data_IF_799452365058
#
_entry.id   IF_799452365058
#
_cell.length_a   1.000
_cell.length_b   1.000
_cell.length_c   1.000
_cell.angle_alpha   90.00
_cell.angle_beta   90.00
_cell.angle_gamma   90.00
#
_symmetry.space_group_name_H-M   'P 1'
#
loop_
_entity.id
_entity.type
_entity.pdbx_description
1 polymer ?
#
# COMPACT_ATOMS: atom_id res chain seq x y z
N UNK A 1 34.52 -28.56 -56.03
CA UNK A 1 35.07 -27.69 -54.51
C UNK A 1 34.52 -28.68 -53.41
N UNK A 2 35.68 -29.68 -52.38
CA UNK A 2 35.15 -30.40 -51.58
C UNK A 2 33.99 -30.98 -50.49
N UNK A 3 33.97 -32.01 -51.12
CA UNK A 3 33.55 -32.69 -49.84
C UNK A 3 32.81 -32.55 -48.53
N UNK A 4 31.92 -32.60 -48.14
CA UNK A 4 31.07 -33.80 -47.11
C UNK A 4 31.98 -34.54 -46.05
N UNK A 5 31.58 -34.17 -44.36
CA UNK A 5 30.68 -35.12 -42.97
C UNK A 5 31.06 -34.51 -41.91
N UNK A 6 29.95 -35.14 -41.24
CA UNK A 6 30.02 -34.40 -39.94
C UNK A 6 30.29 -35.05 -38.79
N UNK A 7 30.40 -35.00 -37.26
CA UNK A 7 30.26 -35.97 -36.20
C UNK A 7 31.23 -36.44 -34.86
N UNK A 8 30.45 -36.33 -34.26
CA UNK A 8 31.07 -37.07 -32.57
C UNK A 8 31.90 -37.00 -31.94
N UNK A 9 31.95 -37.00 -30.68
CA UNK A 9 32.30 -37.53 -29.51
C UNK A 9 33.00 -38.11 -28.97
N UNK A 10 33.46 -38.71 -27.57
CA UNK A 10 34.46 -39.38 -26.83
C UNK A 10 35.83 -38.47 -26.68
N UNK A 11 37.01 -38.53 -25.70
CA UNK A 11 36.49 -39.04 -24.19
C UNK A 11 37.89 -39.09 -23.25
N UNK A 12 38.21 -38.90 -22.23
CA UNK A 12 39.08 -39.37 -21.31
C UNK A 12 40.19 -38.15 -20.99
N UNK A 13 40.07 -38.51 -19.60
CA UNK A 13 41.46 -37.92 -18.88
C UNK A 13 41.66 -37.07 -18.04
N UNK A 14 40.93 -37.18 -16.87
CA UNK A 14 41.95 -36.95 -15.17
C UNK A 14 43.36 -37.07 -15.38
N UNK A 15 43.41 -35.80 -14.70
CA UNK A 15 44.78 -35.78 -13.60
C UNK A 15 44.81 -35.37 -12.11
N UNK A 16 44.62 -35.95 -11.24
CA UNK A 16 44.71 -35.52 -9.75
C UNK A 16 46.57 -35.43 -9.47
N UNK A 17 46.73 -34.80 -8.52
CA UNK A 17 47.94 -34.69 -8.05
C UNK A 17 47.76 -33.26 -7.00
N UNK A 18 47.11 -33.64 -5.35
CA UNK A 18 48.21 -34.54 -4.67
C UNK A 18 49.38 -33.95 -4.07
N UNK A 19 49.15 -33.59 -2.82
CA UNK A 19 49.95 -33.21 -1.54
C UNK A 19 51.09 -33.44 -1.32
N UNK A 20 52.43 -32.31 -1.21
CA UNK A 20 53.81 -33.07 -0.36
C UNK A 20 53.54 -31.77 0.62
N UNK A 21 53.41 -31.42 2.19
CA UNK A 21 53.96 -31.99 2.93
C UNK A 21 55.89 -31.80 3.30
N UNK A 22 55.78 -31.46 4.41
CA UNK A 22 57.25 -30.83 5.29
C UNK A 22 57.77 -30.06 4.96
N UNK A 23 57.92 -28.79 5.95
CA UNK A 23 57.99 -29.00 7.50
C UNK A 23 59.19 -28.82 8.03
N UNK A 24 59.39 -28.21 8.89
CA UNK A 24 60.58 -27.27 9.98
C UNK A 24 61.67 -25.89 9.49
N UNK A 25 62.46 -25.33 10.13
CA UNK A 25 61.95 -24.97 11.77
C UNK A 25 63.16 -23.66 11.93
N UNK A 26 62.71 -23.11 12.96
CA UNK A 26 63.59 -22.47 14.07
C UNK A 26 64.83 -21.25 13.13
N UNK A 27 64.20 -20.59 13.94
CA UNK A 27 65.75 -19.26 14.93
C UNK A 27 66.74 -18.90 13.95
N UNK A 28 66.60 -17.53 13.68
CA UNK A 28 68.05 -16.98 14.33
C UNK A 28 67.20 -15.28 15.21
N UNK A 29 68.27 -14.98 15.94
CA UNK A 29 69.78 -15.18 16.56
C UNK A 29 69.57 -13.55 17.67
N UNK A 30 69.65 -12.95 18.48
CA UNK A 30 70.70 -12.19 19.01
C UNK A 30 71.10 -12.37 20.75
N UNK A 31 71.61 -13.28 20.70
CA UNK A 31 72.54 -13.21 22.34
C UNK A 31 73.63 -12.03 22.25
N UNK A 32 73.15 -11.68 23.16
CA UNK A 32 74.89 -11.02 23.80
C UNK A 32 74.83 -11.34 25.20
N UNK A 33 75.62 -12.23 25.49
CA UNK A 33 76.74 -12.99 26.49
C UNK A 33 77.34 -11.57 27.56
N UNK A 34 76.76 -12.17 28.57
CA UNK A 34 77.77 -12.61 29.98
C UNK A 34 78.89 -11.44 30.51
N UNK A 35 78.83 -11.28 31.73
CA UNK A 35 79.59 -12.23 32.63
C UNK A 35 79.46 -11.23 34.26
N UNK A 36 79.25 -12.46 35.07
CA UNK A 36 80.47 -11.98 36.02
C UNK A 36 80.23 -10.98 37.32
N UNK A 37 80.31 -11.21 38.37
CA UNK A 37 80.34 -11.83 39.60
C UNK A 37 79.62 -11.89 40.97
N UNK A 38 79.01 -12.26 42.06
CA UNK A 38 79.68 -12.83 43.67
C UNK A 38 79.73 -11.15 44.49
N UNK A 39 79.11 -10.62 45.13
CA UNK A 39 79.04 -11.47 46.57
C UNK A 39 78.41 -10.54 47.57
N UNK A 40 77.90 -10.99 48.47
CA UNK A 40 77.26 -10.65 50.14
C UNK A 40 76.22 -10.13 50.35
N UNK A 41 75.25 -10.69 51.19
CA UNK A 41 75.48 -10.53 52.19
C UNK A 41 73.50 -10.06 52.91
N UNK A 42 72.61 -10.74 52.90
CA UNK A 42 71.37 -10.70 53.50
C UNK A 42 71.42 -11.03 55.00
N UNK A 43 70.58 -10.01 56.14
CA UNK A 43 70.09 -10.67 57.11
C UNK A 43 68.66 -9.84 57.87
N UNK A 44 67.57 -10.45 58.32
CA UNK A 44 67.21 -11.85 58.44
C UNK A 44 65.66 -11.83 58.02
N UNK A 45 65.07 -13.53 58.50
CA UNK A 45 63.57 -13.71 58.66
C UNK A 45 63.20 -13.30 59.48
N UNK A 46 61.42 -13.02 59.92
CA UNK A 46 60.75 -13.94 60.13
C UNK A 46 59.42 -13.70 59.66
N UNK A 47 58.39 -14.63 59.45
CA UNK A 47 57.82 -15.95 59.19
C UNK A 47 56.32 -15.10 60.04
N UNK A 48 55.28 -15.64 59.05
CA UNK A 48 54.62 -16.88 58.74
C UNK A 48 52.81 -16.04 58.07
N UNK A 49 52.67 -17.02 56.85
CA UNK A 49 51.29 -17.44 56.37
C UNK A 49 50.24 -15.89 55.52
N UNK A 50 50.12 -16.42 54.54
CA UNK A 50 48.80 -16.39 53.31
C UNK A 50 47.61 -16.72 54.49
N UNK A 51 46.75 -15.79 53.96
CA UNK A 51 45.12 -15.45 53.74
C UNK A 51 44.61 -14.54 52.87
N UNK A 52 43.79 -15.24 51.21
CA UNK A 52 43.14 -14.42 50.81
C UNK A 52 42.53 -12.99 50.90
N UNK A 53 42.74 -12.41 49.50
CA UNK A 53 42.33 -11.02 49.10
C UNK A 53 40.91 -11.96 48.25
N UNK A 54 39.88 -11.66 48.49
CA UNK A 54 38.67 -12.08 47.99
C UNK A 54 38.54 -11.49 46.70
N UNK A 55 38.05 -11.77 45.30
CA UNK A 55 38.58 -11.10 44.33
C UNK A 55 36.81 -10.08 44.52
N UNK A 56 36.81 -8.95 44.02
CA UNK A 56 36.15 -7.65 44.10
C UNK A 56 34.43 -8.39 44.14
N UNK A 57 33.96 -7.78 45.03
CA UNK A 57 32.31 -7.90 44.34
C UNK A 57 31.78 -7.03 43.17
N UNK A 58 31.63 -7.96 42.43
CA UNK A 58 30.97 -7.04 41.06
C UNK A 58 29.50 -6.56 41.10
N UNK A 59 29.51 -4.94 41.36
CA UNK A 59 28.40 -4.56 41.78
C UNK A 59 27.70 -4.29 40.73
N UNK A 60 26.50 -4.81 40.96
CA UNK A 60 25.30 -4.69 39.53
C UNK A 60 25.16 -3.83 39.44
N UNK A 61 24.88 -3.13 38.42
CA UNK A 61 24.54 -2.09 38.11
C UNK A 61 22.97 -1.70 37.99
N UNK A 62 23.11 -1.33 39.66
CA UNK A 62 21.42 -1.20 39.91
C UNK A 62 21.08 -0.07 38.92
N UNK A 63 21.29 0.96 38.48
CA UNK A 63 20.91 2.00 38.00
C UNK A 63 20.46 1.62 36.68
N UNK A 64 20.32 1.03 35.97
CA UNK A 64 20.27 -0.01 34.57
C UNK A 64 19.27 -0.39 34.87
N UNK A 65 19.03 -1.43 35.99
CA UNK A 65 17.40 -2.22 36.21
C UNK A 65 16.81 -0.78 36.77
N UNK A 66 16.67 0.26 37.68
CA UNK A 66 15.68 0.72 37.90
C UNK A 66 15.43 2.04 36.67
N UNK A 67 16.19 1.80 35.91
CA UNK A 67 16.16 2.95 34.69
C UNK A 67 14.94 1.88 33.68
N UNK A 68 15.20 0.97 33.41
CA UNK A 68 14.38 -0.12 32.49
C UNK A 68 13.01 -0.22 33.33
N UNK A 69 13.09 -0.70 34.26
CA UNK A 69 11.45 -0.83 35.72
C UNK A 69 10.86 0.82 35.31
N UNK A 70 11.64 1.46 35.28
CA UNK A 70 10.81 2.59 35.37
C UNK A 70 10.18 3.38 33.93
N UNK A 71 11.24 2.79 33.18
CA UNK A 71 10.48 3.00 31.45
C UNK A 71 9.23 1.98 30.98
N UNK A 72 9.35 0.43 31.46
CA UNK A 72 8.29 -0.19 31.85
C UNK A 72 7.29 0.19 32.70
N UNK A 73 7.22 0.79 33.80
CA UNK A 73 6.15 1.48 34.59
C UNK A 73 5.58 2.85 33.67
N UNK A 74 6.54 3.59 33.05
CA UNK A 74 5.62 4.91 31.74
C UNK A 74 4.89 3.60 30.80
N UNK A 75 5.60 3.11 30.33
CA UNK A 75 4.86 2.07 29.02
C UNK A 75 3.60 1.65 29.61
N UNK A 76 3.72 0.89 30.90
CA UNK A 76 2.26 0.45 31.63
C UNK A 76 1.28 1.57 31.71
N UNK A 77 2.03 2.47 32.26
CA UNK A 77 1.20 3.99 32.50
C UNK A 77 0.62 4.24 31.14
N UNK A 78 0.85 4.27 30.39
CA UNK A 78 0.75 4.85 29.09
C UNK A 78 -0.68 3.83 28.19
N UNK A 79 -0.03 2.35 28.71
CA UNK A 79 -1.30 1.30 28.42
C UNK A 79 -2.65 1.51 29.43
N UNK A 80 -2.14 1.67 30.52
CA UNK A 80 -3.26 2.30 31.74
C UNK A 80 -4.34 3.26 30.82
N UNK A 81 -3.67 4.49 30.77
CA UNK A 81 -3.84 5.78 30.33
C UNK A 81 -5.05 5.55 29.21
N UNK A 82 -4.39 4.83 28.22
CA UNK A 82 -4.94 4.16 26.97
C UNK A 82 -6.27 3.51 27.19
N UNK A 83 -5.80 2.58 27.82
CA UNK A 83 -7.21 1.89 28.24
C UNK A 83 -8.45 2.53 29.29
N UNK A 84 -7.86 3.75 30.33
CA UNK A 84 -9.14 4.45 30.87
C UNK A 84 -9.33 5.48 29.56
N UNK A 85 -9.05 5.48 29.25
CA UNK A 85 -9.34 6.66 27.59
C UNK A 85 -10.83 6.01 27.21
N UNK A 86 -10.03 4.66 26.59
CA UNK A 86 -10.99 3.86 25.80
C UNK A 86 -12.06 3.03 26.83
N UNK A 87 -12.23 3.36 27.94
CA UNK A 87 -13.34 3.22 28.88
C UNK A 87 -14.44 4.19 28.91
N UNK A 88 -13.51 5.44 28.86
CA UNK A 88 -14.25 7.05 29.21
C UNK A 88 -15.01 6.80 28.11
N UNK A 89 -14.37 6.86 26.70
CA UNK A 89 -15.05 7.17 26.15
C UNK A 89 -15.93 6.20 25.07
N UNK A 90 -15.86 4.73 25.56
CA UNK A 90 -16.72 3.66 25.31
C UNK A 90 -18.18 4.05 26.26
N UNK A 91 -17.67 4.76 27.43
CA UNK A 91 -19.14 5.30 28.47
C UNK A 91 -19.45 6.51 27.92
N UNK A 92 -18.94 7.47 27.31
CA UNK A 92 -19.73 8.76 26.46
C UNK A 92 -20.64 8.16 25.28
N UNK A 93 -20.35 7.34 24.85
CA UNK A 93 -20.96 6.73 23.74
C UNK A 93 -22.35 5.69 23.97
N UNK A 94 -21.91 4.99 25.58
CA UNK A 94 -22.74 4.75 25.89
C UNK A 94 -24.43 5.21 26.93
N UNK A 95 -23.82 6.39 27.21
CA UNK A 95 -24.97 7.53 27.47
C UNK A 95 -25.51 8.54 26.56
N UNK A 96 -26.14 8.11 25.12
CA UNK A 96 -26.68 9.43 25.04
C UNK A 96 -28.11 8.39 24.57
N UNK A 97 -28.83 8.15 25.24
CA UNK A 97 -30.31 8.23 25.39
C UNK A 97 -30.75 9.54 24.69
N UNK A 98 -30.58 9.37 23.32
CA UNK A 98 -31.30 10.02 22.27
C UNK A 98 -31.89 9.07 21.30
N UNK A 99 -32.93 8.75 21.36
CA UNK A 99 -33.89 7.23 20.96
C UNK A 99 -33.54 7.87 18.51
N UNK A 100 -32.22 7.14 18.54
CA UNK A 100 -31.96 6.52 17.23
C UNK A 100 -32.01 5.08 17.47
N UNK A 101 -33.04 4.49 16.33
CA UNK A 101 -33.28 2.96 16.09
C UNK A 101 -32.14 2.41 15.79
N UNK A 102 -32.15 0.88 16.58
CA UNK A 102 -31.08 0.10 16.05
C UNK A 102 -30.75 -0.33 14.53
N UNK A 103 -32.07 0.36 13.53
CA UNK A 103 -31.45 0.42 12.44
C UNK A 103 -31.11 1.55 11.76
N UNK A 104 -30.98 2.88 12.34
CA UNK A 104 -30.33 4.02 11.74
C UNK A 104 -28.68 4.23 12.83
N UNK A 105 -28.58 3.32 13.62
CA UNK A 105 -27.31 2.98 14.04
C UNK A 105 -26.43 2.05 13.06
N UNK A 106 -27.18 0.88 12.49
CA UNK A 106 -26.60 0.09 11.49
C UNK A 106 -26.08 0.61 10.04
N UNK A 107 -27.33 2.12 9.78
CA UNK A 107 -26.81 2.84 8.52
C UNK A 107 -25.65 3.38 8.51
N UNK A 108 -25.02 4.06 9.82
CA UNK A 108 -24.15 4.66 9.46
C UNK A 108 -22.67 4.08 9.42
N UNK A 109 -22.43 2.83 10.00
CA UNK A 109 -21.34 2.04 10.04
C UNK A 109 -20.97 1.22 8.91
N UNK A 110 -21.78 1.45 7.59
CA UNK A 110 -21.56 0.59 6.40
C UNK A 110 -21.73 1.43 5.22
N UNK A 111 -22.00 2.64 5.58
CA UNK A 111 -21.92 4.08 4.32
C UNK A 111 -20.68 4.11 3.82
N UNK A 112 -19.87 3.93 2.94
CA UNK A 112 -19.26 4.10 2.24
C UNK A 112 -19.01 6.07 1.79
N UNK A 113 -18.80 6.96 2.08
CA UNK A 113 -19.34 8.32 1.64
C UNK A 113 -18.43 8.91 0.79
N UNK A 114 -17.44 8.38 0.66
CA UNK A 114 -16.61 8.96 -0.58
C UNK A 114 -16.04 8.05 -1.87
N UNK A 115 -16.88 6.84 -1.44
CA UNK A 115 -16.74 5.18 -3.10
C UNK A 115 -15.22 5.12 -3.28
N UNK A 116 -14.40 4.90 -2.34
CA UNK A 116 -13.21 4.57 -2.19
C UNK A 116 -13.18 3.10 -1.82
N UNK A 117 -14.55 2.64 -0.95
CA UNK A 117 -14.25 1.02 -1.25
C UNK A 117 -13.79 0.50 0.50
N UNK A 118 -14.16 2.02 1.64
CA UNK A 118 -13.77 1.46 2.63
C UNK A 118 -15.46 2.20 3.10
N UNK A 119 -15.83 1.54 4.08
CA UNK A 119 -17.16 2.11 5.30
C UNK A 119 -16.54 3.35 6.23
N UNK A 120 -17.37 4.30 6.39
CA UNK A 120 -16.64 4.84 8.09
C UNK A 120 -16.51 4.39 8.96
N UNK A 121 -16.99 2.78 9.30
CA UNK A 121 -16.22 2.31 10.57
C UNK A 121 -14.96 1.89 10.03
N UNK A 122 -14.69 1.00 8.98
CA UNK A 122 -13.11 0.94 8.37
C UNK A 122 -12.59 1.84 8.39
N UNK A 123 -12.69 3.46 7.98
CA UNK A 123 -12.41 4.56 7.73
C UNK A 123 -11.67 4.78 8.86
N UNK A 124 -12.50 4.87 10.14
CA UNK A 124 -12.39 5.36 11.54
C UNK A 124 -11.07 3.93 12.00
N UNK A 125 -11.14 2.83 11.63
CA UNK A 125 -10.38 1.68 12.10
C UNK A 125 -9.03 2.07 11.46
N UNK A 126 -8.95 2.09 10.21
CA UNK A 126 -7.58 2.66 9.37
C UNK A 126 -7.25 3.70 9.48
N UNK A 127 -7.74 4.88 10.35
CA UNK A 127 -7.39 5.77 10.56
C UNK A 127 -7.47 7.10 9.34
N UNK A 128 -8.13 6.77 8.38
CA UNK A 128 -8.40 7.46 7.13
C UNK A 128 -9.83 8.82 7.12
N UNK A 129 -10.01 9.39 6.39
CA UNK A 129 -10.78 10.59 6.45
C UNK A 129 -12.41 10.26 5.13
N UNK A 130 -12.87 10.31 6.19
CA UNK A 130 -14.76 9.68 5.78
C UNK A 130 -15.11 10.51 4.51
N UNK A 131 -14.38 11.25 4.15
CA UNK A 131 -14.99 12.60 3.22
C UNK A 131 -14.28 12.11 2.03
N UNK A 132 -12.71 11.84 2.37
CA UNK A 132 -11.39 11.92 1.26
C UNK A 132 -11.23 10.89 0.92
N UNK A 133 -11.56 10.28 -0.50
CA UNK A 133 -10.94 9.31 -0.84
C UNK A 133 -9.16 8.58 -0.82
N UNK A 134 -8.65 9.36 -0.87
CA UNK A 134 -7.31 9.48 -0.54
C UNK A 134 -6.73 10.32 0.20
N UNK A 135 -6.67 9.59 1.06
CA UNK A 135 -6.47 10.51 3.36
C UNK A 135 -5.02 10.76 2.28
N UNK A 136 -3.57 10.55 2.02
CA UNK A 136 -2.33 10.79 2.26
C UNK A 136 -2.01 11.35 1.05
N UNK A 137 -2.85 11.63 -0.30
CA UNK A 137 -3.01 12.34 -1.15
C UNK A 137 -1.41 11.91 -2.41
N UNK A 138 -1.50 10.38 -2.23
CA UNK A 138 -0.30 9.57 -3.45
C UNK A 138 -0.91 9.02 -4.37
N UNK A 139 -2.50 9.51 -5.13
CA UNK A 139 -3.52 8.86 -6.35
C UNK A 139 -3.62 7.70 -5.74
N UNK A 140 -3.45 7.01 -4.85
CA UNK A 140 -3.96 5.85 -4.26
C UNK A 140 -5.43 5.46 -3.70
N UNK A 141 -6.35 5.14 -3.44
CA UNK A 141 -7.24 5.61 -3.08
C UNK A 141 -7.21 4.34 -1.63
N UNK A 142 -7.76 4.97 -0.16
CA UNK A 142 -7.59 4.33 1.04
C UNK A 142 -7.56 3.26 0.85
N UNK A 143 -9.02 2.73 0.35
CA UNK A 143 -9.47 1.52 0.18
C UNK A 143 -9.01 0.20 -0.63
N UNK A 144 -8.43 1.05 -2.01
CA UNK A 144 -7.55 -0.05 -2.53
C UNK A 144 -6.00 -0.40 -1.60
N UNK A 145 -5.82 0.65 -1.49
CA UNK A 145 -4.92 0.81 -0.32
C UNK A 145 -5.16 -0.51 0.65
N UNK A 146 -6.04 -0.24 1.40
CA UNK A 146 -5.97 -0.84 3.05
C UNK A 146 -6.23 -2.67 2.25
N UNK A 147 -7.31 -2.79 1.06
CA UNK A 147 -7.00 -4.17 0.22
C UNK A 147 -5.91 -4.81 -0.02
N UNK A 148 -5.17 -4.12 -0.75
CA UNK A 148 -4.19 -4.33 -1.08
C UNK A 148 -2.87 -4.38 0.18
N UNK A 149 -3.41 -4.40 1.61
CA UNK A 149 -1.71 -4.33 2.51
C UNK A 149 -0.90 -3.08 2.34
N UNK A 150 -1.00 -1.95 1.11
CA UNK A 150 -0.51 -0.74 1.80
C UNK A 150 -1.03 0.04 2.95
N UNK A 151 -0.50 1.13 3.28
CA UNK A 151 -0.82 1.63 4.32
C UNK A 151 -1.01 3.19 3.95
N UNK A 152 -2.32 3.56 4.00
CA UNK A 152 -3.36 4.80 3.32
C UNK A 152 -3.41 5.89 4.11
N UNK A 153 -2.19 6.29 4.77
CA UNK A 153 -1.57 7.34 5.63
C UNK A 153 0.07 7.22 5.39
N UNK A 154 1.10 6.79 4.51
CA UNK A 154 2.34 6.85 3.55
C UNK A 154 1.66 7.11 2.60
N UNK A 155 2.09 8.44 1.87
CA UNK A 155 1.83 8.48 0.49
C UNK A 155 3.56 8.24 -0.04
N UNK A 156 4.58 7.46 0.58
CA UNK A 156 6.00 6.89 -0.16
C UNK A 156 5.46 5.78 -0.41
N UNK A 157 4.66 4.69 -0.40
CA UNK A 157 4.33 3.28 -0.89
C UNK A 157 3.95 3.36 -1.89
N UNK A 158 2.83 4.29 -2.28
CA UNK A 158 2.68 4.20 -3.93
C UNK A 158 3.90 4.11 -4.85
N UNK A 159 5.07 4.54 -4.31
CA UNK A 159 6.46 4.65 -5.11
C UNK A 159 6.98 3.72 -4.91
N UNK A 160 6.69 2.05 -3.83
CA UNK A 160 7.62 1.00 -3.80
C UNK A 160 6.92 -0.22 -4.94
N UNK A 161 8.07 -0.65 -5.14
CA UNK A 161 7.67 -1.94 -6.34
C UNK A 161 7.35 -3.27 -5.47
N UNK A 162 6.38 -3.86 -4.91
CA UNK A 162 5.95 -4.50 -3.93
C UNK A 162 5.94 -6.56 -3.90
N UNK A 163 5.49 -6.22 -5.32
CA UNK A 163 6.27 -7.74 -5.72
C UNK A 163 7.63 -7.66 -6.68
N UNK A 164 7.97 -6.67 -7.07
CA UNK A 164 9.85 -6.69 -7.70
C UNK A 164 9.62 -7.03 -8.70
N UNK A 165 8.40 -6.60 -9.99
CA UNK A 165 8.40 -6.46 -11.20
C UNK A 165 9.20 -5.27 -12.31
N UNK A 166 9.35 -4.43 -10.79
CA UNK A 166 10.01 -3.13 -11.86
C UNK A 166 8.98 -2.18 -12.32
N UNK A 167 7.54 -2.27 -11.73
CA UNK A 167 6.65 -1.79 -11.71
C UNK A 167 6.01 -1.15 -10.37
N UNK A 168 5.32 0.40 -10.30
CA UNK A 168 4.91 0.89 -9.16
C UNK A 168 3.80 0.32 -8.48
N UNK A 169 3.14 0.59 -7.26
CA UNK A 169 2.17 0.38 -6.91
C UNK A 169 1.20 1.51 -7.56
N UNK A 170 1.34 2.52 -8.02
CA UNK A 170 0.46 3.48 -8.14
C UNK A 170 0.40 3.17 -9.91
N UNK A 171 1.94 2.73 -10.50
CA UNK A 171 1.45 2.57 -11.37
C UNK A 171 0.78 1.29 -12.18
N UNK A 172 0.47 0.33 -11.08
CA UNK A 172 -0.24 -0.89 -11.09
C UNK A 172 -1.62 -0.81 -11.02
N UNK A 173 -1.82 0.27 -9.84
CA UNK A 173 -3.33 0.52 -9.99
C UNK A 173 -3.99 1.09 -11.50
N UNK A 174 -2.81 2.18 -11.59
CA UNK A 174 -3.42 2.92 -13.37
C UNK A 174 -3.25 1.47 -14.36
N UNK A 175 -2.63 0.45 -14.10
CA UNK A 175 -2.92 -0.76 -15.20
C UNK A 175 -4.10 -1.93 -14.66
N UNK A 176 -4.38 -1.36 -13.71
CA UNK A 176 -5.15 -2.31 -12.94
C UNK A 176 -4.46 -3.58 -12.58
N UNK A 177 -3.52 -3.94 -13.01
CA UNK A 177 -2.43 -5.20 -12.54
C UNK A 177 -2.51 -5.44 -11.16
N UNK A 178 -2.17 -6.63 -10.67
CA UNK A 178 -1.84 -7.19 -9.23
C UNK A 178 -0.75 -6.58 -8.45
N UNK A 179 -0.70 -5.97 -7.56
CA UNK A 179 0.61 -5.17 -6.92
C UNK A 179 1.31 -6.44 -5.99
N UNK A 180 1.09 -7.54 -5.84
CA UNK A 180 1.23 -8.14 -5.26
C UNK A 180 1.73 -9.60 -6.22
N UNK A 181 1.78 -9.88 -7.55
CA UNK A 181 1.41 -10.94 -8.50
C UNK A 181 1.89 -10.24 -9.68
N UNK A 182 3.46 -10.65 -9.67
CA UNK A 182 4.85 -9.90 -11.20
C UNK A 182 4.03 -10.43 -12.34
N UNK A 183 2.87 -10.96 -12.68
CA UNK A 183 2.95 -11.83 -13.68
C UNK A 183 1.45 -11.73 -14.00
N UNK A 184 0.60 -10.55 -13.95
CA UNK A 184 -1.17 -10.87 -13.48
C UNK A 184 -1.82 -11.69 -14.14
N UNK A 185 -1.66 -11.32 -15.85
CA UNK A 185 -2.19 -12.20 -16.73
C UNK A 185 -1.66 -14.02 -16.81
N UNK A 186 -0.46 -14.48 -15.98
CA UNK A 186 0.33 -15.80 -15.74
C UNK A 186 0.73 -16.44 -17.76
N UNK A 187 0.46 -14.98 -18.28
CA UNK A 187 1.31 -15.79 -19.25
C UNK A 187 2.58 -15.89 -19.75
N UNK A 188 3.79 -15.81 -18.47
CA UNK A 188 4.94 -15.69 -18.43
C UNK A 188 5.81 -14.43 -18.74
N UNK A 189 4.89 -13.61 -18.94
CA UNK A 189 5.99 -12.03 -19.44
C UNK A 189 5.60 -11.54 -17.49
N UNK A 190 6.32 -10.51 -17.06
CA UNK A 190 5.75 -9.85 -16.03
C UNK A 190 5.12 -8.26 -16.36
N UNK A 191 4.51 -7.81 -15.71
CA UNK A 191 3.14 -6.90 -15.84
C UNK A 191 4.34 -5.32 -16.00
N UNK A 192 5.61 -5.13 -15.70
CA UNK A 192 6.26 -4.32 -15.77
C UNK A 192 7.48 -3.95 -16.66
N UNK A 193 7.80 -5.28 -17.22
CA UNK A 193 8.58 -5.77 -18.13
C UNK A 193 7.53 -5.50 -19.89
N UNK A 194 6.30 -5.45 -19.54
CA UNK A 194 5.38 -5.58 -20.76
C UNK A 194 4.74 -4.57 -20.67
N UNK A 195 4.81 -3.37 -19.12
CA UNK A 195 4.14 -2.10 -19.55
C UNK A 195 5.21 -1.14 -20.06
N UNK A 196 6.71 -1.33 -20.18
CA UNK A 196 7.49 -0.68 -20.09
C UNK A 196 8.00 -1.06 -21.61
N UNK A 197 7.64 -2.30 -22.50
CA UNK A 197 7.77 -2.56 -23.77
C UNK A 197 6.44 -2.37 -24.67
N UNK A 198 5.21 -1.68 -24.25
CA UNK A 198 4.16 -1.54 -24.94
C UNK A 198 2.92 -2.42 -25.11
N UNK A 199 3.09 -3.37 -24.23
CA UNK A 199 2.12 -4.47 -24.13
C UNK A 199 1.65 -4.63 -23.14
N UNK A 200 -0.18 -4.86 -22.94
CA UNK A 200 -0.94 -5.08 -21.62
C UNK A 200 -0.83 -6.26 -21.06
N UNK A 201 -0.42 -5.91 -19.98
CA UNK A 201 -0.09 -6.86 -19.17
C UNK A 201 -1.24 -7.68 -18.03
N UNK A 202 -2.80 -7.28 -18.48
CA UNK A 202 -3.83 -8.14 -18.37
C UNK A 202 -4.31 -9.20 -19.37
N UNK A 203 -3.14 -9.37 -20.35
CA UNK A 203 -3.76 -9.97 -21.93
C UNK A 203 -3.13 -9.61 -22.64
N UNK A 204 -3.38 -10.64 -23.63
CA UNK A 204 -2.57 -10.51 -25.05
C UNK A 204 -2.80 -8.72 -25.68
N UNK A 205 -1.85 -7.95 -26.43
CA UNK A 205 -2.00 -6.96 -27.25
C UNK A 205 -1.26 -6.02 -26.59
N UNK A 206 -1.17 -4.92 -27.27
CA UNK A 206 -0.91 -3.55 -27.12
C UNK A 206 -1.49 -2.90 -25.82
N UNK A 207 -0.19 -2.48 -24.83
CA UNK A 207 -0.59 -1.38 -23.71
C UNK A 207 -1.59 -0.16 -24.30
N UNK A 208 -2.43 -0.35 -23.74
CA UNK A 208 -3.57 0.94 -23.61
C UNK A 208 -3.13 2.01 -22.49
N UNK A 209 -2.55 3.01 -22.95
CA UNK A 209 -2.16 4.23 -22.13
C UNK A 209 -2.99 4.01 -20.51
N UNK A 210 -2.78 3.95 -19.49
CA UNK A 210 -3.23 4.15 -18.44
C UNK A 210 -3.96 5.24 -18.56
N UNK A 211 -5.13 5.06 -17.86
CA UNK A 211 -6.26 6.06 -17.69
C UNK A 211 -5.48 7.33 -16.38
N UNK A 212 -4.77 8.32 -16.56
CA UNK A 212 -4.37 8.84 -15.37
C UNK A 212 -4.81 9.91 -15.24
N UNK A 213 -6.41 9.16 -14.97
CA UNK A 213 -7.59 10.16 -14.04
C UNK A 213 -7.74 9.12 -13.21
N UNK A 214 -6.93 9.19 -11.74
CA UNK A 214 -7.25 8.44 -10.96
C UNK A 214 -8.82 7.77 -10.53
N UNK A 215 -9.77 7.79 -11.40
CA UNK A 215 -10.97 7.28 -11.71
C UNK A 215 -11.39 5.84 -11.58
N UNK A 216 -11.68 5.43 -10.03
CA UNK A 216 -11.93 4.16 -10.65
C UNK A 216 -12.90 3.11 -11.95
N UNK A 217 -12.23 2.17 -12.33
CA UNK A 217 -12.54 1.97 -13.68
C UNK A 217 -14.21 1.37 -13.67
N UNK A 218 -14.73 1.79 -14.52
CA UNK A 218 -16.41 1.18 -15.31
C UNK A 218 -17.33 1.79 -14.35
N UNK A 219 -18.33 2.35 -14.69
CA UNK A 219 -19.14 2.07 -16.05
C UNK A 219 -18.92 3.33 -17.74
N UNK A 220 -18.06 3.12 -18.69
CA UNK A 220 -18.65 3.69 -19.70
C UNK A 220 -20.19 3.14 -20.34
N UNK A 221 -21.01 3.62 -19.92
CA UNK A 221 -22.23 3.08 -20.90
C UNK A 221 -21.68 3.15 -22.11
N UNK A 222 -21.68 2.55 -23.02
CA UNK A 222 -21.40 2.40 -24.51
C UNK A 222 -22.62 3.29 -24.96
N UNK A 223 -23.78 3.48 -24.50
CA UNK A 223 -25.31 4.09 -24.76
C UNK A 223 -25.27 5.33 -24.26
N UNK A 224 -24.36 5.68 -23.27
CA UNK A 224 -24.33 6.81 -22.83
C UNK A 224 -25.60 7.29 -22.08
N UNK A 225 -26.11 6.46 -20.86
CA UNK A 225 -27.17 6.42 -20.20
C UNK A 225 -27.02 6.30 -19.02
N UNK A 226 -27.59 6.49 -18.04
CA UNK A 226 -27.47 6.49 -16.72
C UNK A 226 -29.22 6.69 -16.49
N UNK A 227 -29.50 5.01 -15.64
CA UNK A 227 -30.80 5.09 -14.67
C UNK A 227 -30.96 5.14 -13.71
N UNK A 228 -32.11 5.36 -13.27
CA UNK A 228 -32.60 5.88 -12.24
C UNK A 228 -33.22 4.83 -11.32
N UNK A 229 -33.03 4.47 -10.36
CA UNK A 229 -33.47 3.07 -10.14
C UNK A 229 -34.12 3.53 -8.44
N UNK A 230 -34.49 2.47 -7.86
CA UNK A 230 -34.36 2.58 -6.06
C UNK A 230 -33.75 2.63 -5.25
N UNK A 231 -33.19 4.21 -5.28
CA UNK A 231 -32.19 4.35 -4.24
C UNK A 231 -30.73 4.45 -4.57
N UNK A 232 -30.87 4.58 -5.95
CA UNK A 232 -29.45 4.54 -6.59
C UNK A 232 -29.16 4.96 -8.07
N UNK A 233 -27.98 5.90 -8.65
CA UNK A 233 -28.07 6.02 -9.91
C UNK A 233 -27.22 4.75 -10.36
N UNK A 234 -27.67 4.36 -11.67
CA UNK A 234 -27.29 3.06 -12.53
C UNK A 234 -26.29 3.16 -14.20
N UNK A 235 -25.14 3.56 -14.41
CA UNK A 235 -24.15 4.01 -12.95
C UNK A 235 -24.12 4.89 -12.62
N UNK A 236 -23.46 5.29 -11.25
CA UNK A 236 -23.47 6.34 -10.48
C UNK A 236 -22.19 7.42 -10.98
N UNK A 237 -21.85 6.65 -11.76
CA UNK A 237 -20.26 7.44 -12.45
C UNK A 237 -20.27 6.95 -14.10
N UNK A 238 -20.22 8.00 -15.36
CA UNK A 238 -19.84 8.18 -16.46
C UNK A 238 -19.18 8.92 -16.83
N UNK A 239 -18.23 8.40 -17.64
CA UNK A 239 -17.56 9.09 -18.33
C UNK A 239 -17.85 9.05 -19.80
N UNK A 240 -17.44 10.74 -21.14
CA UNK A 240 -18.18 11.09 -21.83
C UNK A 240 -17.70 11.69 -22.21
N UNK A 241 -17.37 12.08 -23.57
CA UNK A 241 -16.53 13.14 -24.64
C UNK A 241 -17.70 14.42 -24.68
N UNK A 242 -16.56 15.39 -24.86
CA UNK A 242 -17.15 16.87 -25.60
C UNK A 242 -17.80 16.32 -26.64
N UNK A 243 -18.91 16.73 -26.40
CA UNK A 243 -19.85 16.77 -27.59
C UNK A 243 -20.88 15.80 -27.61
N UNK A 244 -20.71 14.88 -26.56
CA UNK A 244 -22.16 13.61 -26.60
C UNK A 244 -23.08 13.95 -25.73
N UNK A 245 -24.09 13.42 -25.68
CA UNK A 245 -25.59 13.50 -25.01
C UNK A 245 -25.37 12.04 -23.84
N UNK A 246 -26.23 12.73 -23.07
CA UNK A 246 -26.38 11.65 -22.22
C UNK A 246 -28.17 11.89 -21.43
N UNK A 247 -28.78 10.04 -21.59
CA UNK A 247 -29.96 10.04 -21.12
C UNK A 247 -30.10 9.03 -19.88
N UNK A 248 -31.16 10.68 -18.91
CA UNK A 248 -31.24 9.70 -17.85
C UNK A 248 -32.87 8.89 -18.12
N UNK A 249 -32.77 7.85 -17.74
CA UNK A 249 -34.20 6.51 -17.83
C UNK A 249 -34.72 6.34 -16.29
N UNK A 250 -35.35 6.88 -15.97
CA UNK A 250 -35.89 6.52 -14.85
C UNK A 250 -37.06 5.04 -14.86
N UNK A 251 -36.31 4.24 -14.65
CA UNK A 251 -36.75 2.38 -13.98
C UNK A 251 -37.31 2.32 -12.60
N UNK A 252 -37.31 3.38 -11.98
CA UNK A 252 -38.20 3.59 -10.48
C UNK A 252 -39.44 3.54 -10.77
N UNK A 253 -40.48 3.81 -9.50
CA UNK A 253 -42.07 3.95 -9.56
C UNK A 253 -42.09 5.23 -9.18
N UNK A 254 -41.41 5.83 -8.97
CA UNK A 254 -41.75 7.52 -8.40
C UNK A 254 -40.73 8.75 -9.41
N UNK A 255 -41.01 9.32 -9.24
CA UNK A 255 -40.97 10.54 -10.48
C UNK A 255 -39.56 10.99 -9.40
N UNK A 256 -38.55 11.41 -10.31
CA UNK A 256 -37.25 11.89 -9.91
C UNK A 256 -36.32 13.32 -10.78
N UNK A 257 -36.14 14.35 -10.17
CA UNK A 257 -35.39 14.98 -10.69
C UNK A 257 -34.03 15.32 -10.75
N UNK A 258 -33.38 14.99 -11.49
CA UNK A 258 -32.21 15.14 -11.25
C UNK A 258 -31.12 16.95 -11.68
N UNK A 259 -30.45 17.11 -10.17
CA UNK A 259 -30.09 19.02 -10.14
C UNK A 259 -28.90 18.76 -9.90
N UNK A 260 -28.15 19.61 -10.30
CA UNK A 260 -26.61 20.01 -9.70
C UNK A 260 -26.12 21.05 -9.93
N UNK A 261 -25.22 21.52 -9.81
CA UNK A 261 -24.34 22.84 -10.27
C UNK A 261 -24.62 23.53 -11.76
N UNK A 262 -24.48 22.71 -12.49
CA UNK A 262 -24.20 22.91 -14.26
C UNK A 262 -25.40 21.80 -15.03
N UNK A 263 -26.32 21.09 -14.08
CA UNK A 263 -27.68 20.19 -15.04
C UNK A 263 -28.82 20.52 -13.46
N UNK A 264 -29.71 20.88 -14.87
CA UNK A 264 -31.01 20.38 -13.99
C UNK A 264 -32.16 19.99 -15.37
N UNK A 265 -32.79 19.08 -14.88
CA UNK A 265 -33.76 18.26 -15.50
C UNK A 265 -35.41 18.94 -15.47
N UNK A 266 -36.33 18.73 -15.92
CA UNK A 266 -37.76 18.64 -15.55
C UNK A 266 -38.06 17.49 -14.95
N UNK A 267 -39.22 16.78 -14.62
CA UNK A 267 -39.69 15.71 -13.52
C UNK A 267 -39.32 15.08 -14.60
N UNK A 268 -38.57 13.84 -14.33
CA UNK A 268 -38.92 12.63 -15.34
C UNK A 268 -39.85 11.71 -14.91
N UNK A 269 -40.76 11.04 -15.35
CA UNK A 269 -41.65 10.35 -14.91
C UNK A 269 -41.73 8.75 -14.85
N UNK A 270 -41.98 7.85 -13.61
CA UNK A 270 -41.36 6.29 -14.44
C UNK A 270 -41.24 5.83 -15.31
N UNK A 271 -40.70 5.30 -16.05
CA UNK A 271 -40.23 4.94 -17.41
C UNK A 271 -40.31 5.94 -18.63
N UNK A 272 -40.00 7.09 -17.83
CA UNK A 272 -39.65 8.45 -19.02
C UNK A 272 -38.14 8.21 -19.43
N UNK A 273 -37.70 9.37 -19.98
CA UNK A 273 -36.34 9.51 -20.01
C UNK A 273 -36.30 11.17 -20.49
N UNK A 274 -35.01 11.71 -20.12
CA UNK A 274 -34.66 13.04 -20.37
C UNK A 274 -32.86 13.16 -20.31
N UNK A 275 -32.59 13.55 -21.76
CA UNK A 275 -31.28 13.75 -22.31
C UNK A 275 -30.88 15.13 -21.93
N UNK A 276 -29.36 15.44 -22.32
CA UNK A 276 -28.61 16.45 -21.86
C UNK A 276 -27.01 16.51 -22.60
N UNK A 277 -27.10 17.25 -23.38
CA UNK A 277 -25.81 17.26 -24.28
C UNK A 277 -24.66 18.13 -23.80
N UNK A 278 -23.38 17.56 -23.20
CA UNK A 278 -22.06 17.93 -22.86
C UNK A 278 -21.55 18.96 -23.46
N UNK A 279 -21.29 20.05 -23.89
CA UNK A 279 -20.58 20.68 -24.59
C UNK A 279 -19.44 21.63 -24.50
N UNK A 280 -18.78 21.29 -23.02
CA UNK A 280 -17.50 21.63 -22.57
C UNK A 280 -16.97 20.14 -21.71
N UNK A 281 -15.64 20.37 -21.70
CA UNK A 281 -15.19 19.27 -20.70
C UNK A 281 -15.05 19.78 -19.42
N UNK A 282 -15.17 19.27 -18.57
CA UNK A 282 -15.23 19.03 -17.08
C UNK A 282 -16.01 17.73 -16.29
N UNK A 283 -16.55 18.17 -14.58
CA UNK A 283 -16.66 17.42 -13.99
C UNK A 283 -18.26 17.80 -13.51
N UNK A 284 -18.85 17.20 -13.67
CA UNK A 284 -20.45 17.52 -13.46
C UNK A 284 -20.90 16.46 -12.67
N UNK A 285 -21.09 17.41 -11.16
CA UNK A 285 -21.72 16.39 -10.04
C UNK A 285 -23.25 16.83 -10.06
N UNK A 286 -24.32 15.71 -9.76
CA UNK A 286 -25.61 15.45 -9.93
C UNK A 286 -25.74 15.02 -8.91
N UNK A 287 -26.83 14.94 -8.49
CA UNK A 287 -28.09 14.49 -7.34
C UNK A 287 -29.62 14.39 -7.65
N UNK A 288 -30.57 13.64 -7.06
CA UNK A 288 -31.69 13.25 -6.63
C UNK A 288 -32.39 14.84 -6.20
N UNK A 289 -33.12 15.95 -6.74
CA UNK A 289 -33.25 17.15 -5.81
C UNK A 289 -33.84 16.99 -4.65
N UNK A 290 -35.00 15.36 -4.59
CA UNK A 290 -36.22 15.03 -3.52
C UNK A 290 -35.38 14.24 -2.65
N UNK A 291 -34.11 13.89 -3.00
CA UNK A 291 -32.87 12.62 -1.88
C UNK A 291 -31.71 12.66 -2.59
N UNK A 292 -30.97 13.98 -1.76
CA UNK A 292 -29.81 14.37 -2.26
C UNK A 292 -28.58 13.35 -1.82
N UNK A 293 -29.02 12.57 -1.12
CA UNK A 293 -27.98 11.45 -0.57
C UNK A 293 -27.70 10.08 -2.01
N UNK A 294 -29.07 10.46 -3.15
CA UNK A 294 -28.78 10.09 -4.61
C UNK A 294 -28.19 11.03 -5.04
N UNK A 295 -26.98 10.63 -5.85
CA UNK A 295 -25.42 11.61 -6.15
C UNK A 295 -25.09 11.03 -6.79
N UNK A 296 -24.23 11.19 -8.22
CA UNK A 296 -23.71 10.66 -9.15
C UNK A 296 -22.62 11.72 -10.08
N UNK A 297 -21.75 11.44 -11.05
CA UNK A 297 -20.96 12.23 -11.50
C UNK A 297 -20.38 11.52 -12.81
N UNK A 298 -20.46 12.70 -13.71
CA UNK A 298 -20.40 12.70 -14.88
C UNK A 298 -19.09 13.32 -15.29
N UNK A 299 -17.80 12.87 -16.07
CA UNK A 299 -16.61 13.48 -16.53
C UNK A 299 -16.99 13.78 -17.97
N UNK A 300 -16.91 15.04 -18.63
CA UNK A 300 -16.33 14.78 -19.71
C UNK A 300 -15.53 15.11 -20.22
N UNK A 301 -14.71 14.37 -21.28
CA UNK A 301 -13.44 14.50 -21.53
C UNK A 301 -13.26 15.35 -22.68
N UNK A 302 -12.31 16.46 -22.61
CA UNK A 302 -12.08 16.97 -24.43
C UNK A 302 -11.57 15.86 -25.58
N UNK A 303 -12.31 16.23 -26.52
CA UNK A 303 -11.80 15.71 -27.85
C UNK A 303 -10.33 16.12 -27.93
N UNK A 304 -9.71 15.16 -27.99
CA UNK A 304 -8.16 15.57 -28.40
C UNK A 304 -8.12 15.16 -30.01
N UNK A 305 -7.94 16.55 -30.83
CA UNK A 305 -7.98 16.26 -31.72
C UNK A 305 -6.65 15.45 -32.22
N UNK A 306 -6.48 14.71 -32.98
CA UNK A 306 -5.02 14.20 -33.48
C UNK A 306 -5.03 14.83 -34.60
N UNK A 307 -4.47 16.46 -34.30
CA UNK A 307 -3.37 17.00 -35.51
C UNK A 307 -2.61 15.82 -35.68
N UNK A 308 -2.76 14.88 -37.33
CA UNK A 308 -1.62 14.09 -37.65
C UNK A 308 -1.12 15.18 -38.97
N UNK A 309 0.03 15.48 -38.22
CA UNK A 309 0.91 16.50 -39.77
C UNK A 309 2.57 15.86 -39.74
#
# INVERSE_FOLDING_TARGET
MIDIIPAAAFDSGMHAKEMDEQGKSADQKLEVTLKEEKNLTSPPLDTEKKGEIKPPKKKRPWGAYVGFIALILVLIAGVLVGYIQRDTIAKLFSTSDAGFTDDEKKSFGYLDEDNDGLTTLEEMASGTLVLEPDTDGDELPDGYEVQFGLNPLDPADALYDQDKDDLKNIDEYYYETNISDPDTDNDGFKDGSEVKDGYNPKGTGALKKPQKDGVPVERVSSEGMIKILTGEFNPEFIRIKEGDSLTFVNEDTVTHFVTGPEIETDAIQPGSSFTISFQKEGVYEFYDRDDARYKGKIIVEKMVQNDEE
#
